data_IF_600365489229
#
_entry.id   IF_600365489229
#
_cell.length_a   1.000
_cell.length_b   1.000
_cell.length_c   1.000
_cell.angle_alpha   90.00
_cell.angle_beta   90.00
_cell.angle_gamma   90.00
#
_symmetry.space_group_name_H-M   'P 1'
#
loop_
_entity.id
_entity.type
_entity.pdbx_description
1 polymer ?
#
# COMPACT_ATOMS: atom_id res chain seq x y z
N UNK A 1 -29.82 -17.62 -9.67
CA UNK A 1 -28.36 -18.38 -9.24
C UNK A 1 -27.81 -16.48 -8.11
N UNK A 2 -28.01 -17.20 -7.15
CA UNK A 2 -27.92 -16.29 -6.39
C UNK A 2 -26.07 -16.74 -6.54
N UNK A 3 -25.27 -15.58 -6.72
CA UNK A 3 -24.13 -15.10 -6.75
C UNK A 3 -23.89 -14.65 -4.92
N UNK A 4 -23.04 -15.60 -3.98
CA UNK A 4 -22.59 -15.12 -2.89
C UNK A 4 -21.20 -14.49 -2.69
N UNK A 5 -21.08 -13.63 -4.01
CA UNK A 5 -20.16 -12.31 -3.64
C UNK A 5 -20.52 -11.70 -2.81
N UNK A 6 -19.37 -11.27 -1.74
CA UNK A 6 -19.00 -10.69 -0.89
C UNK A 6 -18.81 -9.57 -1.25
N UNK A 7 -18.40 -9.13 -2.46
CA UNK A 7 -17.42 -8.01 -2.83
C UNK A 7 -18.94 -6.65 -3.28
N UNK A 8 -18.36 -5.47 -3.11
CA UNK A 8 -19.12 -4.54 -3.32
C UNK A 8 -19.47 -4.08 -4.97
N UNK A 9 -20.16 -3.05 -5.42
CA UNK A 9 -20.29 -2.58 -6.87
C UNK A 9 -19.35 -1.80 -6.47
N UNK A 10 -18.33 -2.32 -7.05
CA UNK A 10 -17.56 -1.27 -7.28
C UNK A 10 -17.28 -0.70 -8.85
N UNK A 11 -17.01 0.86 -8.98
CA UNK A 11 -17.07 1.41 -10.41
C UNK A 11 -15.84 1.80 -10.25
N UNK A 12 -14.97 2.04 -11.56
CA UNK A 12 -14.13 3.12 -11.99
C UNK A 12 -14.08 3.24 -13.32
N UNK A 13 -12.94 4.53 -13.46
CA UNK A 13 -12.80 4.96 -14.36
C UNK A 13 -11.06 5.25 -13.91
N UNK A 14 -10.11 4.87 -15.39
CA UNK A 14 -8.69 5.19 -14.92
C UNK A 14 -8.84 6.12 -16.61
N UNK A 15 -7.99 7.09 -16.43
CA UNK A 15 -7.16 8.15 -17.08
C UNK A 15 -5.69 7.89 -17.48
N UNK A 16 -4.93 7.78 -18.54
CA UNK A 16 -3.44 7.67 -18.07
C UNK A 16 -2.75 8.22 -19.14
N UNK A 17 -1.84 9.21 -19.02
CA UNK A 17 -0.65 9.68 -20.09
C UNK A 17 0.28 9.49 -19.59
N UNK A 18 1.28 8.74 -20.68
CA UNK A 18 2.56 8.44 -20.49
C UNK A 18 3.51 9.50 -21.43
N UNK A 19 4.49 10.43 -21.39
CA UNK A 19 5.38 11.27 -22.17
C UNK A 19 7.04 10.54 -22.20
N UNK A 20 7.50 9.87 -23.49
CA UNK A 20 9.03 10.00 -23.04
C UNK A 20 9.76 10.59 -24.21
N UNK A 21 8.67 11.64 -24.26
CA UNK A 21 9.63 12.73 -25.41
C UNK A 21 11.32 13.08 -24.68
N UNK A 22 11.13 13.18 -23.36
CA UNK A 22 12.60 13.67 -22.66
C UNK A 22 13.59 12.62 -22.85
N UNK A 23 14.34 12.53 -23.21
CA UNK A 23 15.90 11.26 -23.40
C UNK A 23 15.89 11.14 -21.73
N UNK A 24 16.40 9.31 -21.83
CA UNK A 24 16.21 8.70 -20.54
C UNK A 24 14.86 8.91 -19.45
N UNK A 25 14.46 9.71 -19.65
CA UNK A 25 12.99 10.17 -19.00
C UNK A 25 11.76 9.49 -18.94
N UNK A 26 11.07 9.23 -18.49
CA UNK A 26 9.57 8.55 -18.85
C UNK A 26 8.54 9.53 -17.60
N UNK A 27 7.44 11.00 -18.30
CA UNK A 27 6.79 11.13 -17.00
C UNK A 27 4.95 10.38 -17.17
N UNK A 28 4.80 9.81 -16.07
CA UNK A 28 3.45 9.62 -16.31
C UNK A 28 2.41 10.28 -15.88
N UNK A 29 1.94 10.75 -15.87
CA UNK A 29 0.43 11.42 -14.89
C UNK A 29 -0.87 10.78 -15.46
N UNK A 30 -1.65 10.06 -14.30
CA UNK A 30 -3.30 9.97 -14.33
C UNK A 30 -3.73 10.41 -13.07
N UNK A 31 -4.99 9.81 -13.75
CA UNK A 31 -6.79 9.92 -12.87
C UNK A 31 -7.52 8.88 -12.78
N UNK A 32 -7.63 8.84 -11.50
CA UNK A 32 -8.57 7.64 -11.31
C UNK A 32 -9.58 8.19 -10.42
N UNK A 33 -10.85 7.91 -11.10
CA UNK A 33 -12.02 7.52 -10.37
C UNK A 33 -12.99 6.19 -9.63
N UNK A 34 -13.22 6.22 -8.26
CA UNK A 34 -13.37 4.83 -7.80
C UNK A 34 -14.45 5.02 -7.12
N UNK A 35 -15.62 4.75 -7.64
CA UNK A 35 -17.33 4.38 -6.54
C UNK A 35 -17.06 2.88 -5.79
N UNK A 36 -17.34 2.80 -4.56
CA UNK A 36 -18.06 1.97 -4.06
C UNK A 36 -18.99 2.10 -3.44
N UNK A 37 -20.13 1.04 -3.57
CA UNK A 37 -21.31 0.73 -3.63
C UNK A 37 -21.78 -0.47 -2.94
N UNK A 38 -21.83 -0.23 -1.61
CA UNK A 38 -21.20 -1.26 -0.94
C UNK A 38 -23.26 -1.94 -0.78
N UNK A 39 -23.44 -3.17 -1.29
CA UNK A 39 -24.49 -3.94 -1.33
C UNK A 39 -24.07 -5.43 -0.93
N UNK A 40 -23.91 -5.04 0.30
CA UNK A 40 -24.22 -6.38 1.12
C UNK A 40 -25.94 -7.67 1.07
N UNK A 41 -25.62 -8.10 0.22
CA UNK A 41 -26.73 -8.84 0.04
C UNK A 41 -26.91 -10.29 1.12
N UNK A 42 -27.00 -10.40 2.10
CA UNK A 42 -27.29 -12.27 2.26
C UNK A 42 -28.87 -12.68 1.77
N UNK A 43 -28.41 -14.09 1.82
CA UNK A 43 -28.94 -14.87 1.33
C UNK A 43 -30.44 -14.94 1.92
N UNK A 44 -31.33 -14.25 1.42
CA UNK A 44 -33.22 -13.61 1.70
C UNK A 44 -33.35 -12.44 1.54
N UNK A 45 -32.27 -11.90 0.61
CA UNK A 45 -32.65 -10.49 0.01
C UNK A 45 -32.36 -9.36 1.67
N UNK A 46 -31.58 -9.55 2.63
CA UNK A 46 -31.78 -8.34 3.59
C UNK A 46 -30.15 -7.85 3.56
N UNK A 47 -29.96 -6.80 3.47
CA UNK A 47 -29.20 -5.57 3.61
C UNK A 47 -28.10 -6.25 5.17
N UNK A 48 -26.75 -6.09 4.94
CA UNK A 48 -26.33 -6.51 6.26
C UNK A 48 -25.49 -5.34 7.08
N UNK A 49 -25.21 -4.74 6.44
CA UNK A 49 -24.44 -3.56 6.33
C UNK A 49 -24.96 -2.51 5.64
N UNK A 50 -24.99 -1.39 6.05
CA UNK A 50 -24.55 -0.01 5.23
C UNK A 50 -23.03 -0.09 5.08
N UNK A 51 -22.71 -0.39 3.79
CA UNK A 51 -20.99 -0.76 3.46
C UNK A 51 -20.57 1.36 3.35
N UNK A 52 -19.38 0.80 2.88
CA UNK A 52 -18.55 2.17 3.20
C UNK A 52 -18.58 2.68 1.66
N UNK A 53 -20.45 3.51 1.14
CA UNK A 53 -19.95 4.45 0.66
C UNK A 53 -19.12 5.57 0.08
N UNK A 54 -18.67 5.35 -1.42
CA UNK A 54 -17.01 6.15 -1.45
C UNK A 54 -16.93 6.43 -2.63
N UNK A 55 -16.81 7.85 -2.83
CA UNK A 55 -16.78 8.49 -4.49
C UNK A 55 -14.91 8.74 -4.01
N UNK A 56 -14.35 7.78 -4.55
CA UNK A 56 -12.65 8.10 -4.22
C UNK A 56 -11.98 8.64 -5.97
N UNK A 57 -11.30 10.23 -5.74
CA UNK A 57 -11.23 11.05 -7.15
C UNK A 57 -9.48 10.70 -6.55
N UNK A 58 -8.78 9.93 -7.77
CA UNK A 58 -7.23 10.33 -7.39
C UNK A 58 -6.35 10.56 -8.43
N UNK A 59 -5.79 12.04 -8.38
CA UNK A 59 -4.79 12.59 -9.22
C UNK A 59 -3.04 12.22 -8.97
N UNK A 60 -2.38 12.13 -9.53
CA UNK A 60 -1.09 11.17 -9.11
C UNK A 60 -0.12 11.35 -10.69
N UNK A 61 1.03 11.43 -10.52
CA UNK A 61 2.26 11.40 -11.21
C UNK A 61 3.20 10.43 -10.96
N UNK A 62 4.00 10.44 -11.90
CA UNK A 62 5.47 8.93 -11.57
C UNK A 62 6.68 9.84 -12.79
N UNK A 63 7.90 9.71 -12.57
CA UNK A 63 8.55 10.29 -13.24
C UNK A 63 9.65 8.87 -13.01
N UNK A 64 10.39 8.67 -13.83
CA UNK A 64 11.46 7.30 -14.02
C UNK A 64 12.55 8.05 -14.98
N UNK A 65 13.98 7.59 -14.68
CA UNK A 65 14.54 7.72 -15.94
C UNK A 65 15.88 7.31 -15.59
N UNK A 66 16.93 7.42 -16.42
CA UNK A 66 18.54 7.73 -16.46
C UNK A 66 19.43 8.77 -15.86
N UNK A 67 19.36 9.28 -15.04
CA UNK A 67 20.13 11.07 -15.28
C UNK A 67 21.40 10.94 -15.43
N UNK A 68 22.43 9.45 -15.25
CA UNK A 68 23.58 8.99 -15.15
C UNK A 68 23.41 7.78 -15.75
N UNK A 69 24.72 7.31 -16.51
CA UNK A 69 25.37 5.90 -17.31
C UNK A 69 24.96 4.70 -15.75
N UNK A 70 25.09 4.97 -14.32
CA UNK A 70 25.06 3.64 -13.77
C UNK A 70 23.94 3.71 -12.63
N UNK A 71 22.83 5.42 -12.87
CA UNK A 71 21.70 5.91 -11.71
C UNK A 71 20.48 5.24 -12.62
N UNK A 72 19.51 4.81 -11.80
CA UNK A 72 18.26 4.49 -11.90
C UNK A 72 17.71 5.59 -11.14
N UNK A 73 16.06 6.50 -11.49
CA UNK A 73 15.03 6.59 -10.33
C UNK A 73 13.75 6.48 -10.78
N UNK A 74 12.97 6.34 -9.62
CA UNK A 74 11.77 6.54 -9.72
C UNK A 74 11.25 7.24 -8.76
N UNK A 75 10.30 7.87 -9.33
CA UNK A 75 9.48 9.14 -8.29
C UNK A 75 7.84 9.12 -8.53
N UNK A 76 6.82 8.85 -7.74
CA UNK A 76 5.73 8.59 -7.71
C UNK A 76 5.09 9.18 -6.76
N UNK A 77 3.85 10.11 -6.68
CA UNK A 77 3.02 10.76 -6.16
C UNK A 77 1.56 10.37 -6.62
N UNK A 78 0.49 10.68 -5.31
CA UNK A 78 -0.81 10.82 -5.83
C UNK A 78 -1.38 11.31 -4.40
N UNK A 79 -2.37 12.26 -5.14
CA UNK A 79 -4.06 12.53 -3.62
C UNK A 79 -5.10 12.44 -3.86
N UNK A 80 -5.50 12.09 -3.39
CA UNK A 80 -6.95 11.62 -2.92
C UNK A 80 -7.93 12.58 -2.46
N UNK A 81 -8.89 12.58 -3.17
CA UNK A 81 -10.01 13.54 -2.88
C UNK A 81 -11.71 12.59 -2.82
N UNK A 82 -12.89 13.22 -2.53
CA UNK A 82 -14.12 13.11 -2.49
C UNK A 82 -14.67 12.79 -0.77
N UNK A 83 -15.36 11.75 -1.08
CA UNK A 83 -16.12 11.61 0.24
C UNK A 83 -16.31 9.86 0.05
N UNK A 84 -16.91 9.78 1.69
CA UNK A 84 -17.09 8.55 2.73
C UNK A 84 -18.03 8.39 3.18
N UNK A 85 -18.62 7.70 3.98
CA UNK A 85 -19.14 7.04 4.53
C UNK A 85 -18.46 7.20 6.04
N UNK A 86 -18.82 7.85 7.48
CA UNK A 86 -18.57 7.20 8.25
C UNK A 86 -18.20 6.59 9.31
N UNK A 87 -17.37 5.38 8.85
CA UNK A 87 -18.23 4.10 9.92
C UNK A 87 -18.02 3.47 11.34
N UNK A 88 -18.03 4.90 12.20
CA UNK A 88 -17.35 5.13 13.24
C UNK A 88 -18.90 5.62 13.63
N UNK A 89 -19.57 6.06 13.02
CA UNK A 89 -21.21 6.90 13.47
C UNK A 89 -22.09 5.39 13.12
N UNK A 90 -22.50 5.20 14.24
CA UNK A 90 -23.64 4.04 14.49
C UNK A 90 -24.83 4.85 14.17
N UNK A 91 -25.41 3.99 13.51
CA UNK A 91 -26.27 4.66 12.85
C UNK A 91 -27.80 4.50 13.38
N UNK A 92 -28.12 5.55 13.90
CA UNK A 92 -29.85 5.28 14.33
C UNK A 92 -30.41 5.47 12.71
N UNK A 93 -31.02 4.83 12.27
CA UNK A 93 -31.62 4.22 10.64
C UNK A 93 -32.11 5.58 10.10
N UNK A 94 -32.27 6.69 10.51
CA UNK A 94 -32.69 8.19 10.19
C UNK A 94 -31.11 9.09 9.88
N UNK A 95 -29.85 8.45 10.02
CA UNK A 95 -28.77 9.35 9.56
C UNK A 95 -28.20 8.86 8.52
N UNK A 96 -28.73 9.58 7.55
CA UNK A 96 -28.25 8.95 5.90
C UNK A 96 -27.21 9.30 5.27
N UNK A 97 -26.55 10.43 6.17
CA UNK A 97 -25.05 11.48 5.29
C UNK A 97 -24.58 11.85 6.53
N UNK A 98 -23.48 10.84 6.93
CA UNK A 98 -22.54 11.38 8.35
C UNK A 98 -21.00 11.16 6.72
N UNK A 99 -21.22 11.50 5.45
CA UNK A 99 -20.16 11.77 5.20
C UNK A 99 -19.23 12.35 5.23
N UNK A 100 -17.99 11.65 5.55
CA UNK A 100 -16.60 12.39 5.32
C UNK A 100 -15.87 12.95 4.33
N UNK A 101 -15.06 13.89 4.00
CA UNK A 101 -14.56 14.15 3.09
C UNK A 101 -12.87 13.82 3.18
N UNK A 102 -12.76 13.03 1.83
CA UNK A 102 -11.24 12.32 1.68
C UNK A 102 -10.05 12.93 1.91
N UNK A 103 -9.02 13.36 2.00
CA UNK A 103 -7.68 14.47 1.61
C UNK A 103 -6.83 13.71 2.27
N UNK A 104 -6.48 12.68 1.36
CA UNK A 104 -5.25 11.47 1.65
C UNK A 104 -3.67 11.87 0.58
N UNK A 105 -2.92 10.92 0.81
CA UNK A 105 -1.46 11.22 -0.31
C UNK A 105 -1.03 10.11 -0.06
N UNK A 106 -0.63 9.90 -1.17
CA UNK A 106 1.04 8.08 -1.05
C UNK A 106 1.88 9.00 -2.08
N UNK A 107 2.92 8.26 -1.67
CA UNK A 107 4.33 8.67 -2.96
C UNK A 107 5.16 7.03 -2.51
N UNK A 108 6.08 7.11 -3.20
CA UNK A 108 7.20 6.26 -3.25
C UNK A 108 8.26 6.98 -4.04
N UNK A 109 9.23 6.81 -3.75
CA UNK A 109 10.21 7.16 -4.20
C UNK A 109 11.90 5.89 -4.33
N UNK A 110 12.73 5.52 -5.36
CA UNK A 110 13.53 4.72 -5.05
C UNK A 110 14.67 5.14 -6.00
N UNK A 111 16.16 5.13 -5.85
CA UNK A 111 17.35 5.61 -6.03
C UNK A 111 17.77 4.19 -6.12
N UNK A 112 18.53 4.13 -7.56
CA UNK A 112 19.31 2.75 -7.43
C UNK A 112 20.82 3.40 -8.26
N UNK A 113 21.87 2.60 -7.78
CA UNK A 113 22.93 2.86 -8.33
C UNK A 113 23.61 1.39 -8.89
N UNK A 114 24.00 0.85 -10.13
CA UNK A 114 24.20 -0.01 -10.35
C UNK A 114 25.71 -0.11 -10.88
N UNK A 115 26.29 -0.54 -10.35
CA UNK A 115 27.82 -1.01 -10.48
C UNK A 115 28.30 -1.44 -11.91
N UNK A 116 27.32 -2.36 -12.63
CA UNK A 116 28.08 -2.89 -14.17
C UNK A 116 29.55 -3.79 -14.02
N UNK A 117 29.27 -4.42 -12.67
CA UNK A 117 30.36 -5.14 -12.84
C UNK A 117 29.79 -6.64 -13.07
N UNK A 118 30.88 -7.64 -13.17
CA UNK A 118 30.56 -8.53 -13.99
C UNK A 118 29.40 -9.79 -12.81
N UNK A 119 29.50 -9.43 -11.42
CA UNK A 119 28.33 -9.72 -10.62
C UNK A 119 26.81 -9.16 -10.82
N UNK A 120 26.81 -8.03 -11.54
CA UNK A 120 25.33 -6.87 -11.79
C UNK A 120 24.82 -6.48 -10.57
N UNK A 121 25.95 -6.04 -9.39
CA UNK A 121 25.80 -5.41 -8.41
C UNK A 121 25.11 -4.22 -8.52
N UNK A 122 23.85 -4.54 -7.56
CA UNK A 122 22.60 -3.20 -7.23
C UNK A 122 22.72 -2.57 -6.00
N UNK A 123 22.53 -1.43 -5.72
CA UNK A 123 22.61 -1.14 -4.62
C UNK A 123 21.28 0.15 -4.41
N UNK A 124 20.36 0.17 -3.85
CA UNK A 124 19.07 0.72 -3.95
C UNK A 124 18.57 1.70 -2.46
N UNK A 125 17.94 2.61 -2.77
CA UNK A 125 17.37 3.35 -1.25
C UNK A 125 15.89 3.67 -1.71
N UNK A 126 15.15 3.23 -1.20
CA UNK A 126 13.75 3.21 -1.48
C UNK A 126 13.32 3.42 -0.28
N UNK A 127 11.80 4.70 -0.82
CA UNK A 127 10.97 4.65 0.66
C UNK A 127 9.63 4.78 -0.03
N UNK A 128 8.52 4.49 0.75
CA UNK A 128 6.63 4.64 0.08
C UNK A 128 6.11 5.00 1.43
N UNK A 129 5.68 5.99 1.36
CA UNK A 129 4.51 6.59 2.13
C UNK A 129 2.79 6.46 1.95
N UNK A 130 1.95 6.21 2.82
CA UNK A 130 0.97 6.15 2.44
C UNK A 130 0.18 6.47 3.86
N UNK A 131 -0.52 7.73 3.76
CA UNK A 131 -1.04 8.78 4.87
C UNK A 131 -1.88 7.68 5.79
N UNK A 132 -2.10 8.42 7.20
CA UNK A 132 -3.03 7.53 7.88
C UNK A 132 -4.10 8.79 8.23
N UNK A 133 -5.11 8.17 8.83
CA UNK A 133 -6.44 8.70 9.48
C UNK A 133 -6.21 9.52 10.74
N UNK A 134 -6.35 10.85 10.98
CA UNK A 134 -5.89 11.07 11.81
C UNK A 134 -6.76 11.79 12.88
N UNK A 135 -7.64 11.27 13.89
CA UNK A 135 -8.35 11.13 14.39
C UNK A 135 -8.82 12.14 14.97
N UNK A 136 -8.31 13.21 15.22
CA UNK A 136 -8.43 14.36 15.50
C UNK A 136 -9.06 15.85 14.42
N UNK A 137 -8.96 15.06 13.19
CA UNK A 137 -9.60 16.03 12.27
C UNK A 137 -11.30 15.13 11.85
N UNK A 138 -11.45 16.18 10.72
CA UNK A 138 -13.14 15.75 10.52
C UNK A 138 -12.86 15.21 9.08
N UNK A 139 -11.50 14.94 8.61
CA UNK A 139 -11.61 14.09 7.20
C UNK A 139 -11.07 12.81 7.24
N UNK A 140 -11.24 12.34 5.98
CA UNK A 140 -10.39 11.04 6.48
C UNK A 140 -9.09 11.05 5.05
N UNK A 141 -7.66 10.99 6.11
CA UNK A 141 -6.60 10.84 5.50
C UNK A 141 -6.03 9.55 5.04
N UNK A 142 -6.78 8.27 5.55
CA UNK A 142 -6.11 7.02 5.03
C UNK A 142 -6.11 7.14 3.44
N UNK A 143 -5.10 6.76 3.09
CA UNK A 143 -4.92 6.22 1.41
C UNK A 143 -5.30 5.16 1.41
N UNK A 144 -6.69 5.17 0.24
CA UNK A 144 -6.93 4.08 -0.19
C UNK A 144 -6.60 3.55 -1.45
N UNK A 145 -5.86 2.17 -1.39
CA UNK A 145 -5.07 1.66 -2.49
C UNK A 145 -6.04 1.21 -3.16
N UNK A 146 -7.26 1.92 -3.60
CA UNK A 146 -8.32 1.24 -4.32
C UNK A 146 -8.23 -0.11 -4.76
N UNK A 147 -8.08 -0.66 -6.01
CA UNK A 147 -7.92 -2.18 -6.40
C UNK A 147 -6.64 -2.55 -6.03
N UNK A 148 -5.65 -2.09 -5.40
CA UNK A 148 -4.51 -2.73 -4.71
C UNK A 148 -4.78 -3.84 -3.44
N UNK A 149 -4.65 -4.87 -3.51
CA UNK A 149 -5.07 -6.11 -2.44
C UNK A 149 -3.66 -6.09 -1.39
N UNK A 150 -2.40 -6.27 -2.45
CA UNK A 150 -1.65 -7.22 -2.09
C UNK A 150 -0.59 -6.04 -1.72
N UNK A 151 0.42 -6.14 -0.02
CA UNK A 151 1.77 -5.60 -0.64
C UNK A 151 2.56 -6.22 -1.58
N UNK A 152 3.31 -5.68 -2.58
CA UNK A 152 4.61 -6.33 -3.28
C UNK A 152 5.43 -6.64 -2.30
N UNK A 153 6.15 -5.90 -1.60
CA UNK A 153 7.58 -5.74 -1.23
C UNK A 153 7.32 -6.87 0.17
N UNK A 154 6.01 -7.73 0.39
CA UNK A 154 6.36 -8.67 1.66
C UNK A 154 4.92 -9.55 1.61
N UNK A 155 5.08 -10.92 1.99
CA UNK A 155 4.21 -11.42 2.14
C UNK A 155 3.83 -11.28 4.02
N UNK A 156 5.07 -11.91 4.70
CA UNK A 156 4.50 -11.62 6.15
C UNK A 156 3.88 -10.59 6.86
N UNK A 157 4.22 -9.51 5.83
CA UNK A 157 3.39 -8.47 6.32
C UNK A 157 2.03 -7.77 6.33
N UNK A 158 1.22 -8.92 5.30
CA UNK A 158 -0.28 -9.00 5.27
C UNK A 158 -0.99 -9.47 5.95
N UNK A 159 -0.20 -10.28 7.08
CA UNK A 159 -0.99 -10.80 8.50
C UNK A 159 -0.92 -9.47 9.51
N UNK A 160 0.18 -8.79 9.42
CA UNK A 160 0.08 -7.97 10.89
C UNK A 160 -1.05 -6.89 10.14
N UNK A 161 -1.15 -6.61 9.14
CA UNK A 161 -2.33 -5.50 8.24
C UNK A 161 -3.70 -6.02 8.57
N UNK A 162 -3.86 -7.58 8.68
CA UNK A 162 -5.08 -8.22 8.67
C UNK A 162 -5.64 -8.02 10.13
N UNK A 163 -4.83 -8.03 10.98
CA UNK A 163 -5.01 -7.54 12.47
C UNK A 163 -5.48 -6.07 12.45
N UNK A 164 -4.66 -5.13 11.61
CA UNK A 164 -5.36 -3.57 11.85
C UNK A 164 -6.56 -3.56 11.37
N UNK A 165 -6.82 -3.74 10.16
CA UNK A 165 -8.20 -3.75 9.12
C UNK A 165 -9.30 -4.64 9.50
N UNK A 166 -9.14 -4.75 10.67
CA UNK A 166 -10.40 -5.73 11.34
C UNK A 166 -10.63 -6.88 10.33
N UNK A 167 -9.64 -7.34 9.60
CA UNK A 167 -9.91 -8.57 8.93
C UNK A 167 -10.41 -8.00 7.30
N UNK A 168 -10.63 -6.78 6.74
CA UNK A 168 -9.90 -6.60 5.73
C UNK A 168 -8.68 -6.99 4.65
N UNK A 169 -8.61 -7.56 3.89
CA UNK A 169 -7.39 -8.07 3.61
C UNK A 169 -6.55 -7.33 2.86
N UNK A 170 -5.48 -6.52 3.08
CA UNK A 170 -4.75 -5.57 2.39
C UNK A 170 -4.39 -4.46 2.39
N UNK A 171 -5.69 -3.55 2.87
CA UNK A 171 -5.42 -2.46 3.29
C UNK A 171 -4.24 -1.56 3.82
N UNK A 172 -3.08 -1.75 3.22
CA UNK A 172 -1.75 -1.11 3.16
C UNK A 172 -1.29 0.22 3.76
N UNK A 173 -2.07 1.17 4.52
CA UNK A 173 -2.18 2.38 4.76
C UNK A 173 -1.79 2.88 5.66
N UNK A 174 -1.63 4.00 6.06
CA UNK A 174 -1.01 4.34 7.45
C UNK A 174 0.71 3.56 7.33
N UNK A 175 1.21 3.88 6.45
CA UNK A 175 2.57 3.23 6.41
C UNK A 175 3.68 4.40 5.98
N UNK A 176 4.83 4.45 6.41
CA UNK A 176 5.80 5.14 6.18
C UNK A 176 6.86 3.93 6.15
N UNK A 177 7.41 3.21 4.97
CA UNK A 177 8.80 2.59 4.65
C UNK A 177 9.92 3.38 4.54
N UNK A 178 10.95 2.88 5.07
CA UNK A 178 12.23 3.98 4.40
C UNK A 178 13.44 2.43 4.09
N UNK A 179 13.95 1.88 3.58
CA UNK A 179 15.57 1.03 3.41
C UNK A 179 16.52 1.05 2.47
N UNK A 180 17.23 0.46 2.56
CA UNK A 180 18.27 0.03 1.65
C UNK A 180 17.63 -1.55 0.92
N UNK A 181 18.40 -1.55 -0.41
CA UNK A 181 18.52 -3.14 -0.67
C UNK A 181 19.42 -3.42 -1.92
N UNK A 182 20.12 -4.32 -1.51
CA UNK A 182 21.39 -4.21 -2.32
C UNK A 182 20.78 -6.22 -3.28
N UNK A 183 21.26 -5.90 -4.68
CA UNK A 183 21.04 -7.03 -5.32
C UNK A 183 22.24 -7.75 -5.68
N UNK A 184 22.51 -8.90 -6.36
CA UNK A 184 23.48 -9.07 -6.99
C UNK A 184 23.14 -11.01 -7.76
N UNK A 185 24.06 -11.21 -9.11
CA UNK A 185 24.00 -12.53 -9.32
C UNK A 185 25.12 -13.26 -9.37
N UNK A 186 25.25 -14.02 -8.12
CA UNK A 186 26.09 -15.01 -8.25
C UNK A 186 27.37 -15.68 -8.95
N UNK A 187 26.23 -15.94 -9.86
CA UNK A 187 26.55 -17.48 -11.38
C UNK A 187 25.19 -16.81 -11.90
N UNK A 188 25.55 -17.60 -13.42
CA UNK A 188 24.77 -17.54 -14.21
C UNK A 188 23.53 -18.21 -13.54
N UNK A 189 21.71 -17.48 -14.10
CA UNK A 189 20.90 -18.30 -13.77
C UNK A 189 20.58 -17.86 -12.38
N UNK A 190 21.17 -17.55 -11.47
CA UNK A 190 21.52 -17.57 -9.88
C UNK A 190 21.20 -15.84 -9.86
N UNK A 191 20.55 -15.15 -8.99
CA UNK A 191 20.31 -14.09 -8.55
C UNK A 191 19.99 -14.06 -6.30
N UNK A 192 20.36 -13.05 -6.29
CA UNK A 192 20.27 -12.60 -4.62
C UNK A 192 19.69 -11.38 -4.26
N UNK A 193 19.18 -11.06 -3.71
CA UNK A 193 18.89 -9.75 -2.92
C UNK A 193 18.27 -10.09 -1.66
N UNK A 194 18.99 -9.09 -0.88
CA UNK A 194 18.42 -8.24 0.39
C UNK A 194 18.04 -6.96 0.48
N UNK A 195 16.59 -6.87 1.39
CA UNK A 195 15.95 -5.38 1.39
C UNK A 195 15.54 -4.89 2.61
N UNK A 196 16.02 -4.33 3.26
CA UNK A 196 16.08 -3.91 4.61
C UNK A 196 14.85 -2.61 4.88
N UNK A 197 13.39 -2.85 5.34
CA UNK A 197 13.11 -1.33 5.83
C UNK A 197 12.92 -1.26 7.52
N UNK A 198 13.11 0.06 7.85
CA UNK A 198 12.48 0.90 8.78
C UNK A 198 10.92 1.01 8.61
N UNK A 199 9.98 0.67 9.16
CA UNK A 199 8.51 0.63 9.33
C UNK A 199 7.99 1.85 10.31
N UNK A 200 7.40 2.95 9.37
CA UNK A 200 6.60 3.95 10.60
C UNK A 200 5.16 3.56 10.27
N UNK A 201 4.07 3.93 11.58
CA UNK A 201 2.71 4.79 11.29
C UNK A 201 2.90 6.06 11.16
N UNK A 202 2.61 6.85 10.09
CA UNK A 202 2.61 7.86 10.17
C UNK A 202 1.29 8.38 11.15
N UNK A 203 -0.06 8.11 11.70
CA UNK A 203 -1.06 8.15 12.17
C UNK A 203 -0.16 6.94 13.49
N UNK A 204 -1.25 7.23 14.84
CA UNK A 204 -1.52 6.36 15.56
C UNK A 204 -2.66 5.48 15.55
N UNK A 205 -3.30 4.54 16.09
CA UNK A 205 -4.37 3.78 15.70
C UNK A 205 -5.23 4.68 16.09
N UNK A 206 -6.27 4.44 14.64
CA UNK A 206 -7.47 5.48 15.23
C UNK A 206 -8.33 4.75 16.06
N UNK A 207 -8.81 5.71 17.14
CA UNK A 207 -10.02 5.24 18.00
C UNK A 207 -11.56 5.35 17.10
N UNK A 208 -11.41 5.63 16.24
CA UNK A 208 -12.80 6.17 15.60
C UNK A 208 -13.95 4.84 15.41
N UNK A 209 -12.82 3.69 14.49
CA UNK A 209 -13.44 2.37 14.45
C UNK A 209 -13.65 1.36 15.78
N UNK A 210 -13.16 1.74 16.82
CA UNK A 210 -13.08 0.64 18.24
C UNK A 210 -12.73 1.83 19.12
N UNK A 211 -13.72 1.39 19.84
CA UNK A 211 -13.43 2.45 21.59
C UNK A 211 -11.79 2.26 22.22
N UNK A 212 -11.34 0.63 22.13
CA UNK A 212 -10.45 0.57 22.53
C UNK A 212 -9.11 0.28 21.39
N UNK A 213 -8.02 0.79 21.12
CA UNK A 213 -7.15 0.62 19.89
C UNK A 213 -6.52 -0.50 20.59
N UNK A 214 -6.61 -1.18 19.40
CA UNK A 214 -5.81 -2.09 19.28
C UNK A 214 -4.28 -2.72 19.80
N UNK A 215 -3.27 -1.25 18.74
CA UNK A 215 -2.28 -1.34 19.33
C UNK A 215 -1.84 0.24 20.26
N UNK A 216 -0.85 0.76 20.56
CA UNK A 216 -0.14 1.54 21.06
C UNK A 216 -1.18 3.14 20.49
N UNK A 217 -1.09 3.86 21.40
CA UNK A 217 -1.94 5.33 21.19
C UNK A 217 -0.34 6.45 20.91
N UNK A 218 0.43 6.26 21.21
CA UNK A 218 1.73 6.99 20.62
C UNK A 218 2.89 6.15 20.63
N UNK A 219 2.64 5.54 20.15
CA UNK A 219 3.58 4.25 19.14
C UNK A 219 3.58 4.64 17.55
N UNK A 220 4.60 4.79 17.18
CA UNK A 220 4.60 5.63 16.04
C UNK A 220 5.58 4.61 14.97
N UNK A 221 6.82 3.66 15.51
CA UNK A 221 7.84 3.14 15.31
C UNK A 221 6.99 1.63 15.26
N UNK A 222 7.06 1.48 13.78
CA UNK A 222 6.00 -0.18 13.32
C UNK A 222 7.54 -1.31 13.64
N UNK A 223 8.17 -0.79 13.72
CA UNK A 223 9.42 -1.89 13.28
C UNK A 223 10.71 -1.86 12.60
N UNK A 224 11.57 -2.88 12.43
CA UNK A 224 12.45 -3.68 11.46
C UNK A 224 12.20 -4.91 10.17
N UNK A 225 12.04 -4.53 9.18
CA UNK A 225 11.77 -5.80 8.12
C UNK A 225 13.16 -5.93 7.58
N UNK A 226 13.39 -7.39 7.42
CA UNK A 226 14.55 -8.02 6.87
C UNK A 226 13.95 -8.88 5.61
N UNK A 227 13.92 -8.53 4.38
CA UNK A 227 14.01 -9.98 3.43
C UNK A 227 15.12 -10.03 2.52
N UNK A 228 15.01 -11.34 2.33
CA UNK A 228 16.10 -12.21 1.60
C UNK A 228 15.89 -13.28 0.39
N UNK A 229 16.25 -13.17 -0.50
CA UNK A 229 15.14 -13.65 -1.89
C UNK A 229 16.44 -14.61 -2.81
N UNK A 230 16.83 -15.46 -2.73
CA UNK A 230 17.62 -16.32 -3.44
C UNK A 230 16.78 -17.19 -4.63
N UNK A 231 17.09 -16.78 -5.82
CA UNK A 231 16.37 -17.41 -6.94
C UNK A 231 17.43 -17.94 -8.03
N UNK A 232 16.81 -18.96 -8.27
CA UNK A 232 18.04 -20.21 -9.40
C UNK A 232 17.05 -20.62 -10.07
N UNK A 233 17.87 -20.67 -11.35
CA UNK A 233 17.04 -21.16 -12.66
C UNK A 233 18.38 -22.51 -13.37
N UNK A 234 17.66 -23.59 -12.80
CA UNK A 234 18.50 -24.67 -13.07
C UNK A 234 18.75 -25.30 -14.47
N UNK A 235 17.14 -25.12 -15.29
CA UNK A 235 16.65 -25.44 -16.52
C UNK A 235 15.83 -24.63 -17.47
N UNK A 236 15.32 -24.95 -18.40
CA UNK A 236 13.98 -24.11 -18.53
C UNK A 236 12.98 -24.65 -18.37
N UNK A 237 12.94 -25.61 -17.19
CA UNK A 237 11.72 -26.20 -16.47
C UNK A 237 11.95 -26.30 -14.98
N UNK A 238 13.04 -25.77 -14.42
CA UNK A 238 13.12 -25.99 -13.32
C UNK A 238 13.84 -24.72 -12.76
N UNK A 239 13.09 -23.98 -11.87
CA UNK A 239 13.37 -23.02 -10.96
C UNK A 239 13.14 -22.94 -9.39
N UNK A 240 13.95 -22.17 -8.83
CA UNK A 240 13.76 -22.75 -7.03
C UNK A 240 13.66 -21.13 -6.59
N UNK A 241 12.73 -20.64 -5.71
CA UNK A 241 13.25 -19.31 -4.75
C UNK A 241 13.14 -20.19 -3.28
N UNK A 242 14.36 -19.43 -2.78
CA UNK A 242 14.02 -19.72 -1.43
C UNK A 242 14.14 -18.13 -0.77
N UNK A 243 13.12 -17.89 0.13
CA UNK A 243 12.84 -16.54 0.51
C UNK A 243 12.67 -16.64 1.79
N UNK A 244 12.84 -15.58 2.53
CA UNK A 244 13.24 -15.22 3.98
C UNK A 244 12.74 -14.13 4.67
N UNK A 245 11.68 -13.73 5.33
CA UNK A 245 11.35 -12.55 5.86
C UNK A 245 11.20 -12.59 7.13
N UNK A 246 11.74 -11.40 7.99
CA UNK A 246 11.68 -11.17 9.20
C UNK A 246 11.28 -10.05 9.89
N UNK A 247 10.52 -9.71 10.71
CA UNK A 247 9.96 -8.84 11.05
C UNK A 247 10.42 -8.46 12.73
N UNK A 248 10.84 -7.35 13.21
CA UNK A 248 10.74 -7.38 14.69
C UNK A 248 9.73 -6.14 14.59
N UNK A 249 8.98 -6.39 15.82
CA UNK A 249 8.26 -5.41 15.80
C UNK A 249 8.43 -3.96 16.76
N UNK A 250 8.05 -3.19 16.57
CA UNK A 250 8.19 -1.56 17.35
C UNK A 250 7.21 -1.53 18.14
N UNK A 251 7.17 -0.09 18.90
CA UNK A 251 6.37 0.31 19.92
C UNK A 251 4.90 0.53 19.07
N UNK A 252 4.57 0.80 17.75
CA UNK A 252 3.61 0.47 17.54
C UNK A 252 2.38 -0.29 17.97
N UNK A 253 3.29 -1.89 18.32
CA UNK A 253 2.19 -2.78 17.96
C UNK A 253 2.22 -3.37 19.84
N UNK A 254 2.56 -2.28 20.63
CA UNK A 254 2.80 -2.38 22.32
C UNK A 254 1.34 -2.84 22.44
N UNK A 255 0.85 -3.32 23.14
CA UNK A 255 -0.69 -3.62 23.99
C UNK A 255 -0.61 -2.47 24.93
N UNK A 256 -1.36 -1.84 25.11
CA UNK A 256 -1.64 -0.87 26.48
C UNK A 256 -3.05 -1.57 27.32
#
# INVERSE_FOLDING_TARGET
TDYNVTEQNEQGVVFYVSNKSIKNTTIDGYFIYKADEPETLKAGGAKTRPGDYADIYTLGGKITGTPAEHWLYSVEGAYQFGSKNDPTVKFPASAANHRRDISAYGGKAKLTYQFKDSLNNQLSLATEYLSGDDPKTGKDEMFDLLWGRWPRWSELYIYSYAAETSGKVAQINNLWRIGPSWSFNPMKGMSFSATYNALFAPEDTSTRVMATPRFSRDGHFRGHYLQTVLKHQFNKHCNVHLWGEFIWQGDYYNQR
#
